data_IF_821158324122
#
_entry.id   IF_821158324122
#
_cell.length_a   1.000
_cell.length_b   1.000
_cell.length_c   1.000
_cell.angle_alpha   90.00
_cell.angle_beta   90.00
_cell.angle_gamma   90.00
#
_symmetry.space_group_name_H-M   'P 1'
#
loop_
_entity.id
_entity.type
_entity.pdbx_description
1 polymer ?
#
# COMPACT_ATOMS: atom_id res chain seq x y z
N UNK A 1 -10.54 -6.73 -9.45
CA UNK A 1 -9.62 -7.05 -7.77
C UNK A 1 -9.22 -5.38 -7.62
N UNK A 2 -9.65 -4.62 -6.36
CA UNK A 2 -9.49 -3.34 -5.82
C UNK A 2 -8.30 -2.62 -5.65
N UNK A 3 -7.46 -1.81 -5.22
CA UNK A 3 -6.47 -1.06 -4.66
C UNK A 3 -7.02 -0.90 -3.12
N UNK A 4 -6.15 -1.86 -2.29
CA UNK A 4 -6.21 -1.78 -0.99
C UNK A 4 -6.21 -0.24 0.05
N UNK A 5 -5.36 0.30 -0.86
CA UNK A 5 -5.33 2.00 -0.54
C UNK A 5 -6.32 2.69 -0.53
N UNK A 6 -6.92 3.03 -2.04
CA UNK A 6 -7.40 3.87 -2.49
C UNK A 6 -9.27 3.47 -2.93
N UNK A 7 -9.26 1.80 -2.81
CA UNK A 7 -10.58 1.53 -3.15
C UNK A 7 -10.98 1.50 -4.92
N UNK A 8 -10.42 1.96 -5.23
CA UNK A 8 -10.60 2.53 -7.21
C UNK A 8 -9.84 0.95 -7.63
N UNK A 9 -10.78 0.47 -8.35
CA UNK A 9 -10.18 -0.73 -9.77
C UNK A 9 -9.48 0.05 -10.28
N UNK A 10 -7.92 -1.31 -10.55
CA UNK A 10 -7.22 -0.67 -11.72
C UNK A 10 -7.60 0.29 -12.69
N UNK A 11 -8.82 0.27 -13.90
CA UNK A 11 -8.83 1.11 -14.43
C UNK A 11 -7.67 1.10 -15.33
N UNK A 12 -7.26 2.26 -16.02
CA UNK A 12 -5.49 2.81 -16.66
C UNK A 12 -4.58 2.27 -15.63
N UNK A 13 -4.83 2.41 -14.19
CA UNK A 13 -3.43 2.27 -13.24
C UNK A 13 -3.15 0.51 -12.77
N UNK A 14 -1.96 0.03 -13.73
CA UNK A 14 -0.93 -0.76 -13.08
C UNK A 14 -1.29 -1.24 -11.55
N UNK A 15 -1.56 -2.67 -11.50
CA UNK A 15 -1.75 -3.27 -9.97
C UNK A 15 -0.16 -3.93 -9.48
N UNK A 16 0.20 -3.38 -7.87
CA UNK A 16 1.41 -4.07 -7.70
C UNK A 16 1.30 -4.53 -6.80
N UNK A 17 2.23 -6.35 -6.54
CA UNK A 17 1.93 -6.59 -4.86
C UNK A 17 3.14 -6.10 -3.71
N UNK A 18 2.23 -5.41 -2.84
CA UNK A 18 2.68 -4.77 -1.74
C UNK A 18 3.03 -5.64 -0.82
N UNK A 19 4.29 -5.32 0.47
CA UNK A 19 4.10 -6.11 1.45
C UNK A 19 3.33 -5.31 2.70
N UNK A 20 2.49 -6.45 3.13
CA UNK A 20 1.69 -5.33 4.43
C UNK A 20 2.99 -4.53 5.48
N UNK A 21 3.67 -5.58 5.42
CA UNK A 21 4.74 -5.14 6.31
C UNK A 21 6.40 -4.96 5.46
N UNK A 22 6.77 -4.03 5.35
CA UNK A 22 7.63 -3.69 4.31
C UNK A 22 9.26 -5.02 4.47
N UNK A 23 9.69 -4.96 3.30
CA UNK A 23 10.92 -6.13 3.47
C UNK A 23 11.64 -5.44 3.51
N UNK A 24 11.69 -4.13 4.11
CA UNK A 24 13.15 -3.42 4.69
C UNK A 24 12.69 -3.10 5.82
N UNK A 25 12.01 -3.58 6.60
CA UNK A 25 11.60 -3.66 8.31
C UNK A 25 11.72 -5.10 8.42
N UNK A 26 11.48 -5.77 7.47
CA UNK A 26 11.81 -7.49 7.47
C UNK A 26 10.40 -8.19 7.75
N UNK A 27 9.69 -7.61 7.01
CA UNK A 27 8.58 -8.37 6.55
C UNK A 27 9.05 -9.71 5.36
N UNK A 28 8.52 -10.76 5.59
CA UNK A 28 8.18 -11.33 5.14
C UNK A 28 7.57 -11.61 3.59
N UNK A 29 8.04 -12.42 2.51
CA UNK A 29 7.48 -12.64 1.44
C UNK A 29 6.48 -13.92 1.31
N UNK A 30 5.58 -13.95 2.09
CA UNK A 30 4.48 -15.29 2.10
C UNK A 30 2.83 -14.37 1.59
N UNK A 31 2.50 -15.30 1.19
CA UNK A 31 0.77 -14.65 1.14
C UNK A 31 0.25 -14.13 1.82
N UNK A 32 0.67 -14.15 3.17
CA UNK A 32 -0.47 -13.42 4.52
C UNK A 32 0.43 -11.97 4.80
N UNK A 33 1.45 -11.82 3.90
CA UNK A 33 2.06 -10.47 4.21
C UNK A 33 2.20 -9.74 2.61
N UNK A 34 0.99 -10.09 1.85
CA UNK A 34 0.93 -9.25 0.34
C UNK A 34 -0.25 -8.61 0.46
N UNK A 35 -0.40 -7.84 0.29
CA UNK A 35 -1.91 -6.93 -0.67
C UNK A 35 -1.42 -6.32 -2.29
N UNK A 36 -2.83 -5.94 -2.32
CA UNK A 36 -2.82 -5.23 -3.49
C UNK A 36 -3.05 -3.74 -3.57
N UNK A 37 -1.93 -2.93 -4.29
CA UNK A 37 -1.64 -1.27 -4.37
C UNK A 37 -1.99 -1.27 -5.83
N UNK A 38 -2.05 -0.12 -6.00
CA UNK A 38 -2.13 0.69 -7.49
C UNK A 38 -0.78 1.47 -7.14
N UNK A 39 -0.01 1.50 -7.93
CA UNK A 39 1.33 2.25 -8.45
C UNK A 39 1.26 3.54 -7.38
N UNK A 40 0.59 4.60 -7.62
CA UNK A 40 0.14 5.87 -6.98
C UNK A 40 0.18 5.36 -5.39
N UNK A 41 -0.30 4.82 -5.12
CA UNK A 41 -0.54 4.04 -3.42
C UNK A 41 0.67 3.38 -3.26
N UNK A 42 1.06 1.93 -3.75
CA UNK A 42 2.00 1.67 -3.30
C UNK A 42 3.40 2.49 -3.55
N UNK A 43 4.02 3.73 -4.32
CA UNK A 43 4.78 4.58 -3.73
C UNK A 43 4.78 5.88 -2.46
N UNK A 44 3.23 6.11 -2.60
CA UNK A 44 3.05 6.60 -1.36
C UNK A 44 3.23 5.94 0.20
N UNK A 45 2.69 4.77 0.10
CA UNK A 45 3.04 4.23 1.11
C UNK A 45 4.56 3.67 1.43
N UNK A 46 5.60 3.36 0.61
CA UNK A 46 7.23 3.18 0.35
C UNK A 46 6.79 2.22 1.63
N UNK A 47 8.36 2.29 2.72
CA UNK A 47 8.39 2.12 3.90
C UNK A 47 7.81 1.74 5.20
N UNK A 48 6.46 2.22 4.72
CA UNK A 48 5.48 2.50 5.72
C UNK A 48 4.67 1.48 6.23
N UNK A 49 4.26 0.74 7.20
CA UNK A 49 2.99 -0.18 7.36
C UNK A 49 1.39 0.83 6.46
N UNK A 50 0.39 -0.11 6.25
CA UNK A 50 -0.86 0.55 6.12
C UNK A 50 -1.09 1.79 7.06
N UNK A 51 -1.00 0.90 8.52
CA UNK A 51 -1.21 2.21 9.43
C UNK A 51 -0.75 3.56 9.64
N UNK A 52 0.56 3.68 9.52
CA UNK A 52 1.90 4.22 9.33
C UNK A 52 1.40 5.32 8.12
N UNK A 53 0.78 4.85 6.94
CA UNK A 53 0.73 5.48 5.78
C UNK A 53 -0.50 6.52 5.68
N UNK A 54 -1.78 5.79 6.27
CA UNK A 54 -2.73 6.63 6.84
C UNK A 54 -3.07 7.36 7.58
N UNK A 55 -2.28 7.21 8.74
CA UNK A 55 -1.80 8.24 9.80
C UNK A 55 -1.55 10.03 8.87
N UNK A 56 -0.17 9.52 8.33
CA UNK A 56 0.67 10.55 7.98
C UNK A 56 -0.24 11.23 6.52
N UNK A 57 -1.38 10.51 6.20
CA UNK A 57 -2.60 11.09 5.33
C UNK A 57 -3.69 12.01 5.85
N UNK A 58 -3.89 11.96 6.93
CA UNK A 58 -4.52 12.14 7.61
C UNK A 58 -4.50 13.55 8.48
N UNK A 59 -3.04 13.68 8.34
CA UNK A 59 -2.61 15.10 8.63
C UNK A 59 -2.45 16.40 7.67
N UNK A 60 -2.62 15.95 6.55
CA UNK A 60 -2.68 16.77 5.44
C UNK A 60 -3.97 17.10 4.84
N UNK A 61 -5.13 16.75 5.52
CA UNK A 61 -6.06 17.21 5.13
C UNK A 61 -6.69 18.74 5.51
N UNK A 62 -6.02 18.92 6.35
CA UNK A 62 -6.13 20.27 7.36
C UNK A 62 -5.68 21.36 6.97
#
# INVERSE_FOLDING_TARGET
PSCIGCGESPGEKYMEVDHIRPRSRGGEHVWQNVQLLCGPCNRSKGNKTMHEWQSAQAVKSE
#
